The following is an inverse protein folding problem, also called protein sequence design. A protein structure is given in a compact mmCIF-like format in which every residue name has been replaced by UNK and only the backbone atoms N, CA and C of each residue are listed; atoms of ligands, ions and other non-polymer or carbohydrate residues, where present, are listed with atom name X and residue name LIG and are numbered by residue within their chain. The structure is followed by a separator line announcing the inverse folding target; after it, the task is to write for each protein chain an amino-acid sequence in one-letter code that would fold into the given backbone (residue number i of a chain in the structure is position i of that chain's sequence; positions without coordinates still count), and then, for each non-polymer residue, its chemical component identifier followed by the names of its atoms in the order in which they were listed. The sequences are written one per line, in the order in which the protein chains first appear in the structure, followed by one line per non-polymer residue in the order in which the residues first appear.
data_IF_175891274468
#
_entry.id   IF_175891274468
#
_cell.length_a   1.000
_cell.length_b   1.000
_cell.length_c   1.000
_cell.angle_alpha   90.00
_cell.angle_beta   90.00
_cell.angle_gamma   90.00
#
_symmetry.space_group_name_H-M   'P 1'
#
loop_
_entity.id
_entity.type
_entity.pdbx_description
1 polymer ?
#
# COMPACT_ATOMS: atom_id res chain seq x y z
N UNK A 1 6.95 0.55 21.95
CA UNK A 1 7.40 0.43 20.51
C UNK A 1 8.90 0.04 20.23
N UNK A 2 8.73 -1.29 20.62
CA UNK A 2 9.87 -2.00 19.95
C UNK A 2 9.37 -2.27 18.59
N UNK A 3 11.44 -2.46 17.92
CA UNK A 3 11.43 -2.64 16.66
C UNK A 3 11.25 -4.06 16.39
N UNK A 4 10.78 -5.22 16.21
CA UNK A 4 10.30 -6.13 16.07
C UNK A 4 10.71 -7.03 15.06
N UNK A 5 11.09 -6.75 14.06
CA UNK A 5 11.91 -6.47 12.37
C UNK A 5 12.91 -6.11 12.02
N UNK A 6 14.16 -6.88 11.83
CA UNK A 6 15.13 -6.04 11.22
C UNK A 6 14.73 -5.06 10.25
N UNK A 7 16.23 -4.24 9.65
CA UNK A 7 16.28 -2.87 8.78
C UNK A 7 15.66 -3.52 7.59
N UNK A 8 15.73 -4.57 6.96
CA UNK A 8 15.48 -5.40 5.51
C UNK A 8 14.64 -6.23 5.28
N UNK A 9 12.98 -6.19 5.70
CA UNK A 9 12.14 -6.71 5.68
C UNK A 9 11.48 -7.11 4.50
N UNK A 10 11.03 -8.00 3.64
CA UNK A 10 10.33 -7.90 2.91
C UNK A 10 10.69 -6.94 1.56
N UNK A 11 12.50 -7.01 1.49
CA UNK A 11 13.18 -6.57 0.42
C UNK A 11 12.93 -7.20 -0.88
N UNK A 12 12.41 -6.40 -2.15
CA UNK A 12 12.35 -7.51 -3.27
C UNK A 12 11.29 -8.49 -3.16
N UNK A 13 10.56 -8.76 -2.22
CA UNK A 13 9.25 -9.52 -1.65
C UNK A 13 8.14 -9.97 -3.32
N UNK A 14 8.32 -11.02 -4.20
CA UNK A 14 7.41 -11.23 -5.00
C UNK A 14 5.79 -11.88 -4.63
N UNK A 15 5.64 -12.44 -3.87
CA UNK A 15 4.91 -12.29 -3.49
C UNK A 15 3.92 -13.14 -1.86
N UNK A 16 3.50 -13.56 -1.52
CA UNK A 16 3.02 -13.85 -0.20
C UNK A 16 2.66 -12.83 0.44
N UNK A 17 1.70 -13.27 2.10
CA UNK A 17 1.76 -11.98 2.93
C UNK A 17 1.99 -12.58 4.08
N UNK A 18 2.61 -10.80 4.65
CA UNK A 18 3.17 -11.07 6.06
C UNK A 18 2.20 -10.13 7.13
N UNK A 19 1.97 -10.22 8.52
CA UNK A 19 1.31 -9.87 8.92
C UNK A 19 1.83 -9.46 10.25
N UNK A 20 2.78 -8.24 10.72
CA UNK A 20 3.52 -7.81 11.76
C UNK A 20 3.46 -7.14 13.11
N UNK A 21 3.19 -7.62 14.23
CA UNK A 21 2.64 -6.88 15.04
C UNK A 21 3.50 -6.37 15.83
N UNK A 22 3.78 -5.57 15.33
CA UNK A 22 4.29 -4.15 15.76
C UNK A 22 5.56 -3.65 14.71
N UNK A 23 6.97 -2.66 15.09
CA UNK A 23 7.22 -2.03 14.28
C UNK A 23 8.23 -2.65 13.59
N UNK A 24 8.77 -2.57 12.04
CA UNK A 24 9.47 -2.87 11.69
C UNK A 24 10.15 -2.09 11.40
N UNK A 25 11.87 -2.18 10.91
CA UNK A 25 12.83 -1.21 11.11
C UNK A 25 12.68 -0.41 9.89
N UNK A 26 14.12 0.05 9.27
CA UNK A 26 14.28 0.86 8.05
C UNK A 26 13.97 0.21 6.82
N UNK A 27 13.69 0.97 5.25
CA UNK A 27 14.06 -0.18 4.49
C UNK A 27 12.68 -1.18 4.45
N UNK A 28 11.61 -1.58 4.53
CA UNK A 28 10.39 -2.33 5.20
C UNK A 28 9.88 -2.70 3.61
N UNK A 29 9.17 -3.30 2.71
CA UNK A 29 9.08 -3.73 1.86
C UNK A 29 9.90 -2.61 0.51
N UNK A 30 11.00 -2.43 0.76
CA UNK A 30 11.85 -1.79 -0.58
C UNK A 30 11.61 -2.85 -1.76
N UNK A 31 11.45 -2.25 -3.08
CA UNK A 31 11.59 -3.23 -4.30
C UNK A 31 10.17 -4.73 -4.12
N UNK A 32 9.39 -4.13 -3.23
CA UNK A 32 8.50 -5.11 -3.34
C UNK A 32 7.50 -5.09 -4.58
N UNK A 33 7.38 -6.70 -5.15
CA UNK A 33 6.85 -6.24 -6.18
C UNK A 33 5.27 -7.04 -6.14
N UNK A 34 4.67 -7.61 -5.18
CA UNK A 34 4.15 -8.09 -5.29
C UNK A 34 2.99 -9.17 -3.96
N UNK A 35 4.02 -8.65 -2.72
CA UNK A 35 3.86 -9.15 -1.95
C UNK A 35 2.83 -8.14 -1.15
N UNK A 36 1.91 -8.51 0.28
CA UNK A 36 1.07 -8.10 0.84
C UNK A 36 1.46 -8.00 2.31
N UNK A 37 1.57 -6.99 2.78
CA UNK A 37 2.08 -6.80 4.23
C UNK A 37 1.36 -5.71 5.33
N UNK A 38 0.89 -6.25 6.49
CA UNK A 38 0.21 -5.30 7.88
C UNK A 38 1.49 -4.99 8.03
N UNK A 39 1.36 -4.03 9.12
CA UNK A 39 2.82 -3.65 9.95
C UNK A 39 1.88 -2.73 10.87
N UNK A 40 2.27 -2.47 12.07
CA UNK A 40 2.58 -1.18 13.10
C UNK A 40 3.22 -0.24 13.00
N UNK A 41 3.73 -0.05 12.06
CA UNK A 41 4.81 0.95 12.26
C UNK A 41 5.82 0.51 11.24
N UNK A 42 6.85 1.76 10.74
CA UNK A 42 7.79 1.52 10.07
C UNK A 42 9.38 2.46 10.19
N UNK A 43 9.96 2.09 9.89
CA UNK A 43 11.05 3.03 9.81
C UNK A 43 11.19 3.92 8.82
N UNK A 44 12.44 4.70 8.38
CA UNK A 44 12.52 5.50 7.39
C UNK A 44 12.34 4.42 6.02
N UNK A 45 12.58 5.32 4.79
CA UNK A 45 12.34 4.58 3.06
C UNK A 45 11.82 3.09 2.88
N UNK A 46 10.25 2.91 4.14
CA UNK A 46 9.15 2.14 3.87
C UNK A 46 8.91 2.22 1.95
N UNK A 47 8.86 1.41 1.49
CA UNK A 47 8.10 1.04 0.56
C UNK A 47 8.80 1.81 -0.69
N UNK A 48 9.98 2.15 -0.50
CA UNK A 48 11.01 2.76 -1.42
C UNK A 48 11.23 1.84 -2.74
N UNK A 49 10.83 2.52 -3.56
CA UNK A 49 11.37 1.83 -5.19
C UNK A 49 9.84 0.40 -5.84
N UNK A 50 9.18 0.34 -4.77
CA UNK A 50 7.94 -0.60 -4.38
C UNK A 50 7.13 -0.70 -6.02
N UNK A 51 7.55 -1.82 -6.94
CA UNK A 51 6.77 -2.03 -8.21
C UNK A 51 5.32 -2.18 -8.14
N UNK A 52 5.07 -3.21 -7.14
CA UNK A 52 3.44 -3.81 -7.02
C UNK A 52 3.21 -4.57 -5.24
N UNK A 53 1.72 -4.79 -5.32
CA UNK A 53 1.77 -5.43 -4.27
C UNK A 53 0.82 -4.61 -3.36
N UNK A 54 0.46 -4.77 -1.93
CA UNK A 54 -0.29 -4.24 -0.76
C UNK A 54 0.56 -4.16 0.23
N UNK A 55 0.50 -3.11 0.83
CA UNK A 55 1.12 -2.69 1.74
C UNK A 55 0.12 -2.06 3.14
N UNK A 56 0.11 -2.25 3.92
CA UNK A 56 -0.93 -1.25 5.26
C UNK A 56 -0.35 -1.01 6.27
N UNK A 57 -0.09 0.15 6.91
CA UNK A 57 0.68 0.86 8.04
C UNK A 57 -0.47 1.45 8.74
N UNK A 58 -0.50 0.49 10.08
CA UNK A 58 -1.41 0.85 11.05
C UNK A 58 -0.50 2.02 12.43
N UNK A 59 0.75 2.63 12.01
CA UNK A 59 0.86 3.47 12.64
C UNK A 59 1.87 4.11 12.02
N UNK A 60 3.37 4.75 12.62
CA UNK A 60 4.16 5.75 12.63
C UNK A 60 4.66 5.19 10.98
N UNK A 61 4.63 6.20 10.08
CA UNK A 61 6.09 6.05 8.85
C UNK A 61 7.28 6.98 9.20
N UNK A 62 8.50 6.65 8.83
CA UNK A 62 9.42 7.58 8.68
C UNK A 62 9.01 8.23 7.31
N UNK A 63 10.66 9.05 7.19
CA UNK A 63 10.91 9.49 6.24
C UNK A 63 11.12 8.97 4.57
N UNK A 64 10.99 9.43 4.05
CA UNK A 64 11.36 9.31 2.33
C UNK A 64 10.31 8.00 1.97
N UNK A 65 8.65 7.55 3.07
CA UNK A 65 8.14 6.66 2.40
C UNK A 65 7.65 6.69 0.96
N UNK A 66 7.74 5.56 0.49
CA UNK A 66 7.26 5.14 -0.89
C UNK A 66 8.25 6.15 -2.15
N UNK A 67 9.18 6.50 -1.48
CA UNK A 67 9.75 7.23 -2.80
C UNK A 67 10.53 6.58 -3.91
N UNK A 68 10.44 6.83 -4.92
CA UNK A 68 10.95 6.04 -5.99
C UNK A 68 9.56 4.73 -6.43
N UNK A 69 8.24 4.99 -5.96
CA UNK A 69 7.50 3.67 -5.62
C UNK A 69 6.46 4.08 -7.46
N UNK A 70 6.83 2.84 -7.80
CA UNK A 70 6.46 3.26 -9.50
C UNK A 70 5.11 2.23 -9.67
N UNK A 71 4.62 1.23 -8.53
CA UNK A 71 3.65 0.42 -8.50
C UNK A 71 3.34 -0.56 -7.04
N UNK A 72 1.65 -1.06 -7.13
CA UNK A 72 1.34 -1.13 -5.81
C UNK A 72 0.67 -0.07 -4.82
N UNK A 73 0.37 -0.51 -4.27
CA UNK A 73 -0.85 0.32 -3.24
C UNK A 73 0.02 0.68 -1.88
N UNK A 74 -0.38 1.41 -1.11
CA UNK A 74 -0.29 2.13 0.52
C UNK A 74 -1.27 2.36 0.88
N UNK A 75 -1.42 1.66 2.01
CA UNK A 75 -2.51 2.53 3.26
C UNK A 75 -1.87 2.83 4.20
N UNK A 76 -2.32 3.82 4.93
CA UNK A 76 -1.11 4.48 5.61
C UNK A 76 -2.43 5.16 6.90
N UNK A 77 -1.87 4.64 8.11
CA UNK A 77 -3.12 5.61 8.98
C UNK A 77 -2.50 6.46 9.59
N UNK A 78 -2.90 7.65 9.23
CA UNK A 78 -2.21 8.99 9.37
C UNK A 78 -2.90 10.30 10.72
N UNK A 79 -2.59 9.79 11.71
CA UNK A 79 -3.21 10.21 13.39
C UNK A 79 -2.73 11.42 13.18
N UNK A 80 -1.46 11.63 12.74
CA UNK A 80 -0.50 12.91 13.33
C UNK A 80 -0.98 14.18 11.86
N UNK A 81 -1.57 13.47 10.72
CA UNK A 81 -1.76 14.37 9.86
C UNK A 81 -0.65 14.97 9.14
N UNK A 82 0.95 14.27 9.64
CA UNK A 82 2.02 15.02 8.98
C UNK A 82 2.93 13.61 7.54
N UNK A 83 2.19 12.69 7.09
CA UNK A 83 2.37 11.86 6.08
C UNK A 83 2.73 13.01 4.74
N UNK A 84 1.82 13.55 4.44
CA UNK A 84 2.16 14.23 3.32
C UNK A 84 3.71 14.80 3.26
N UNK A 85 4.18 15.23 4.66
CA UNK A 85 6.02 15.72 4.48
C UNK A 85 6.52 14.82 4.40
N UNK A 86 6.67 13.57 4.75
CA UNK A 86 7.09 12.62 4.27
C UNK A 86 7.10 11.79 3.03
N UNK A 87 6.16 12.55 2.25
CA UNK A 87 6.19 12.19 0.55
C UNK A 87 7.15 12.71 -0.34
N UNK A 88 7.58 11.83 -1.59
CA UNK A 88 7.50 12.39 -2.67
C UNK A 88 6.49 12.15 -3.21
N UNK A 89 5.90 13.64 -3.63
CA UNK A 89 4.40 13.84 -4.42
C UNK A 89 4.52 13.98 -5.96
N UNK A 90 5.88 13.90 -6.47
CA UNK A 90 5.97 14.02 -8.13
C UNK A 90 5.68 12.64 -8.47
N UNK A 91 5.86 11.38 -8.11
CA UNK A 91 5.04 9.81 -8.45
C UNK A 91 3.93 9.47 -7.93
N UNK A 92 3.72 9.88 -7.10
CA UNK A 92 2.25 9.37 -6.19
C UNK A 92 1.15 10.13 -6.05
N UNK A 93 0.15 9.78 -5.88
CA UNK A 93 -1.36 10.26 -5.65
C UNK A 93 -1.34 9.93 -4.34
N UNK A 94 -1.73 10.77 -3.07
CA UNK A 94 -2.14 11.21 -1.84
C UNK A 94 -3.59 11.14 -1.56
N UNK A 95 -4.08 10.53 -1.26
CA UNK A 95 -5.76 10.39 -1.50
C UNK A 95 -6.11 10.09 -0.02
N UNK A 96 -7.38 10.34 0.47
CA UNK A 96 -8.67 9.82 1.13
C UNK A 96 -8.89 8.13 0.69
N UNK A 97 -9.61 7.52 1.65
CA UNK A 97 -9.73 6.33 1.11
C UNK A 97 -11.11 6.44 0.80
N UNK A 98 -12.16 6.16 -0.04
CA UNK A 98 -12.91 7.19 -0.52
C UNK A 98 -13.52 5.42 -1.12
N UNK A 99 -13.11 5.01 -1.92
CA UNK A 99 -13.85 4.03 -3.02
C UNK A 99 -14.21 2.36 -2.22
N UNK A 100 -15.20 2.32 -2.75
CA UNK A 100 -16.02 1.18 -2.06
C UNK A 100 -14.83 0.41 -1.66
N UNK A 101 -14.14 -0.55 -2.91
CA UNK A 101 -13.24 -1.31 -3.09
C UNK A 101 -11.96 -1.20 -2.25
N UNK A 102 -11.32 -0.24 -2.08
CA UNK A 102 -10.34 0.66 -0.99
C UNK A 102 -10.63 0.01 -0.34
N UNK A 103 -11.95 0.71 0.28
CA UNK A 103 -12.40 0.63 1.89
C UNK A 103 -12.85 -1.19 2.33
N UNK A 104 -13.15 -2.24 1.44
CA UNK A 104 -13.48 -3.25 1.30
C UNK A 104 -11.94 -4.07 2.09
N UNK A 105 -11.03 -3.88 1.21
CA UNK A 105 -9.55 -4.20 0.54
C UNK A 105 -8.80 -3.38 2.13
N UNK A 106 -8.85 -2.47 2.44
CA UNK A 106 -8.38 -2.19 3.59
C UNK A 106 -8.81 -3.01 4.88
N UNK A 107 -9.81 -2.74 5.00
CA UNK A 107 -10.58 -3.63 6.11
C UNK A 107 -10.13 -5.07 6.24
N UNK A 108 -10.57 -6.01 5.03
CA UNK A 108 -10.04 -7.09 5.00
C UNK A 108 -8.42 -7.58 5.26
N UNK A 109 -7.58 -6.50 5.46
CA UNK A 109 -6.22 -6.57 5.12
C UNK A 109 -5.77 -6.64 7.00
N UNK A 110 -7.16 -5.89 7.41
CA UNK A 110 -6.96 -5.46 8.88
C UNK A 110 -6.76 -6.38 9.71
N UNK A 111 -8.47 -6.75 9.60
CA UNK A 111 -8.87 -8.89 10.21
C UNK A 111 -8.45 -9.82 9.88
N UNK A 112 -7.67 -9.91 8.63
CA UNK A 112 -6.57 -11.08 8.40
C UNK A 112 -5.42 -10.43 9.56
N UNK A 113 -4.88 -9.81 9.34
CA UNK A 113 -3.83 -9.09 10.34
C UNK A 113 -3.98 -9.34 11.69
N UNK A 114 -5.12 -9.14 12.52
CA UNK A 114 -5.71 -9.69 13.63
C UNK A 114 -6.13 -10.69 13.89
N UNK A 115 -6.27 -11.54 13.00
CA UNK A 115 -6.70 -13.04 13.24
C UNK A 115 -5.41 -13.60 13.32
N UNK A 116 -4.06 -13.45 12.18
CA UNK A 116 -2.92 -13.68 12.42
C UNK A 116 -2.34 -13.47 13.23
N UNK A 117 -2.24 -12.31 13.69
CA UNK A 117 -1.37 -11.80 15.03
C UNK A 117 -1.53 -11.55 16.56
N UNK A 118 -3.31 -11.75 16.67
CA UNK A 118 -3.95 -11.17 17.78
C UNK A 118 -3.65 -9.24 17.86
N UNK A 119 -3.11 -8.72 17.19
CA UNK A 119 -2.95 -7.40 17.12
C UNK A 119 -4.06 -6.58 17.94
N UNK A 120 -3.68 -6.12 19.34
CA UNK A 120 -4.67 -5.20 19.83
C UNK A 120 -4.57 -3.58 19.21
N UNK A 121 -3.90 -3.21 18.81
CA UNK A 121 -3.92 -1.63 17.72
C UNK A 121 -4.80 -2.35 16.63
N UNK A 122 -4.75 -3.01 16.00
CA UNK A 122 -5.62 -3.93 14.77
C UNK A 122 -7.41 -3.79 14.95
N UNK A 123 -6.98 -4.88 16.42
CA UNK A 123 -8.44 -5.08 16.61
C UNK A 123 -9.00 -3.38 17.44
N UNK A 124 -8.69 -2.69 17.92
CA UNK A 124 -9.16 -0.85 18.35
C UNK A 124 -9.31 -0.30 16.98
N UNK A 125 -8.75 -0.97 15.37
CA UNK A 125 -8.99 0.28 14.72
C UNK A 125 -10.58 -0.56 14.03
N UNK A 126 -10.44 -1.65 13.73
CA UNK A 126 -11.67 -2.34 13.71
C UNK A 126 -12.88 -2.12 14.41
N UNK A 127 -13.06 -2.10 15.58
CA UNK A 127 -14.11 -1.71 16.96
C UNK A 127 -14.39 -0.13 16.56
N UNK A 128 -13.39 0.81 15.47
CA UNK A 128 -13.99 1.78 15.29
C UNK A 128 -13.86 2.17 14.10
N UNK A 129 -13.88 1.35 13.35
CA UNK A 129 -13.73 1.72 11.99
C UNK A 129 -13.65 3.35 11.43
N UNK A 130 -14.90 3.56 11.95
CA UNK A 130 -15.56 4.60 10.90
C UNK A 130 -15.31 5.74 11.03
N UNK A 131 -14.30 5.90 12.44
CA UNK A 131 -13.98 6.57 12.99
C UNK A 131 -12.30 7.14 12.50
N UNK A 132 -11.39 5.60 12.13
CA UNK A 132 -10.45 5.43 11.45
C UNK A 132 -10.18 5.83 10.30
N UNK A 133 -11.18 5.40 9.63
CA UNK A 133 -11.43 5.51 8.10
C UNK A 133 -11.29 6.70 7.73
N UNK A 134 -11.54 7.63 7.92
CA UNK A 134 -10.96 9.13 7.30
C UNK A 134 -9.60 9.31 7.42
N UNK A 135 -8.90 8.69 8.49
CA UNK A 135 -7.14 8.80 8.84
C UNK A 135 -6.31 8.21 7.82
N UNK A 136 -7.19 7.48 7.54
CA UNK A 136 -6.72 6.53 6.32
C UNK A 136 -6.31 6.86 5.35
N UNK A 137 -4.53 7.12 4.75
CA UNK A 137 -4.70 7.34 3.33
C UNK A 137 -4.25 7.07 2.38
N UNK A 138 -4.59 7.00 1.38
CA UNK A 138 -4.22 6.35 0.04
C UNK A 138 -3.31 6.66 -0.75
N UNK A 139 -1.83 5.92 -1.00
CA UNK A 139 -0.83 6.13 -1.66
C UNK A 139 -0.75 5.04 -2.95
N UNK A 140 -0.66 5.86 -4.07
CA UNK A 140 -0.69 5.25 -5.35
C UNK A 140 0.32 6.12 -6.53
N UNK A 141 0.85 5.15 -7.00
CA UNK A 141 1.67 6.16 -8.64
C UNK A 141 0.63 6.30 -9.23
N UNK A 142 0.59 7.30 -9.91
CA UNK A 142 0.22 7.84 -10.86
C UNK A 142 -0.19 7.16 -12.47
N UNK A 143 1.38 6.47 -12.73
CA UNK A 143 1.36 5.85 -14.00
C UNK A 143 0.84 4.86 -13.54
N UNK A 144 0.62 3.66 -12.38
CA UNK A 144 0.08 2.84 -11.85
C UNK A 144 -1.30 2.99 -11.98
N UNK A 145 -1.53 4.08 -11.15
CA UNK A 145 -3.11 4.38 -11.25
C UNK A 145 -3.66 4.33 -12.67
N UNK A 146 -3.31 5.13 -13.51
CA UNK A 146 -3.69 5.02 -14.90
C UNK A 146 -3.11 3.12 -15.94
N UNK A 147 -2.07 3.15 -15.36
CA UNK A 147 -2.42 1.49 -16.21
C UNK A 147 -3.75 0.68 -15.58
N UNK A 148 -4.13 0.56 -14.19
CA UNK A 148 -5.15 -0.23 -13.83
C UNK A 148 -6.29 0.14 -14.08
N UNK A 149 -6.73 1.69 -14.41
CA UNK A 149 -8.05 2.13 -15.18
C UNK A 149 -7.77 1.51 -16.65
N UNK A 150 -6.98 1.48 -17.02
CA UNK A 150 -6.99 1.29 -18.84
C UNK A 150 -7.09 -0.29 -18.91
N UNK A 151 -6.47 -1.08 -18.64
CA UNK A 151 -6.73 -2.83 -17.61
C UNK A 151 -8.46 -2.78 -17.48
N UNK A 152 -8.94 -2.24 -16.53
CA UNK A 152 -10.24 -2.45 -16.42
C UNK A 152 -11.14 -1.86 -17.33
N UNK A 153 -10.97 -1.07 -18.30
CA UNK A 153 -11.61 -0.36 -19.04
C UNK A 153 -11.34 -1.49 -20.57
N UNK A 154 -10.30 -2.31 -20.71
CA UNK A 154 -9.89 -3.24 -21.71
C UNK A 154 -10.70 -4.64 -21.51
N UNK A 155 -10.51 -5.29 -20.27
CA UNK A 155 -11.85 -6.67 -19.41
C UNK A 155 -13.25 -6.01 -19.38
N UNK A 156 -13.56 -4.82 -19.18
CA UNK A 156 -15.12 -4.44 -19.49
C UNK A 156 -14.89 -4.21 -21.41
N UNK A 157 -14.52 -4.54 -21.96
CA UNK A 157 -14.51 -4.72 -23.39
C UNK A 157 -14.58 -5.95 -23.82
N UNK A 158 -14.28 -7.00 -22.48
CA UNK A 158 -14.16 -8.30 -23.01
C UNK A 158 -13.10 -9.25 -23.28
N UNK A 159 -12.24 -8.26 -23.11
CA UNK A 159 -10.42 -8.80 -23.53
C UNK A 159 -10.23 -9.80 -21.81
N UNK A 160 -9.32 -10.76 -21.96
CA UNK A 160 -8.83 -11.23 -21.05
C UNK A 160 -7.65 -10.28 -20.33
N UNK A 161 -7.51 -10.55 -19.22
CA UNK A 161 -6.76 -10.00 -18.45
C UNK A 161 -5.19 -9.83 -19.09
N UNK A 162 -4.95 -11.14 -19.38
CA UNK A 162 -3.31 -10.59 -20.00
C UNK A 162 -3.18 -9.82 -21.18
N UNK A 163 -4.61 -10.34 -22.10
CA UNK A 163 -4.76 -8.98 -23.62
C UNK A 163 -5.14 -7.87 -22.69
N UNK A 164 -6.14 -7.69 -21.88
CA UNK A 164 -5.69 -6.07 -21.19
C UNK A 164 -4.46 -5.24 -21.18
N UNK A 165 -3.87 -6.22 -20.07
CA UNK A 165 -2.68 -5.46 -19.85
C UNK A 165 -1.76 -5.24 -21.22
N UNK A 166 -1.78 -6.32 -22.02
CA UNK A 166 -0.80 -5.76 -23.58
C UNK A 166 -1.83 -4.25 -24.26
N UNK A 167 -3.03 -4.16 -24.29
CA UNK A 167 -3.76 -3.04 -24.66
C UNK A 167 -3.60 -1.93 -24.09
N UNK A 168 -3.47 -2.23 -22.58
CA UNK A 168 -3.29 -0.88 -21.82
C UNK A 168 -1.74 -0.34 -22.13
N UNK A 169 -0.71 -1.03 -22.19
CA UNK A 169 0.60 -0.73 -22.25
C UNK A 169 0.89 -0.11 -23.84
N UNK A 170 0.50 -0.60 -24.57
CA UNK A 170 0.46 0.29 -25.69
C UNK A 170 -0.34 1.51 -25.89
N UNK A 171 -1.60 1.55 -25.08
CA UNK A 171 -2.23 3.06 -25.02
C UNK A 171 -1.53 4.15 -24.19
N UNK A 172 -0.70 3.42 -22.93
CA UNK A 172 -0.07 4.28 -22.63
C UNK A 172 1.09 4.91 -22.73
N UNK A 173 1.96 3.78 -23.81
CA UNK A 173 3.48 4.52 -24.46
C UNK A 173 2.90 5.38 -25.37
N UNK A 174 1.92 5.02 -26.19
CA UNK A 174 1.55 5.99 -27.43
C UNK A 174 0.91 6.76 -27.35
N UNK A 175 0.61 7.25 -25.55
CA UNK A 175 -0.09 8.37 -25.31
C UNK A 175 0.79 9.22 -24.53
N UNK A 176 2.15 9.35 -24.73
CA UNK A 176 3.18 9.40 -24.21
C UNK A 176 4.05 10.90 -24.94
#
# INVERSE_FOLDING_TARGET
NNIIIGNVALYGATSGKAFINGVAGERFCVRNSGATAVVEGVGDHGCEYMTGGRVVVIGKTGKNFAAGMSGGVAYVLDEERDLYTKLNKEMVLFSEVTEKYDIIELKTLIEEHVAATGSQRGKKILDNFDEYLPKFKKIIPHDYKRMMAAIAAYEEKGLTNEQAQIEAFYEIVNNK
#
